data_IF_313813511195
#
_entry.id   IF_313813511195
#
_cell.length_a   1.000
_cell.length_b   1.000
_cell.length_c   1.000
_cell.angle_alpha   90.00
_cell.angle_beta   90.00
_cell.angle_gamma   90.00
#
_symmetry.space_group_name_H-M   'P 1'
#
loop_
_entity.id
_entity.type
_entity.pdbx_description
1 polymer ?
#
# COMPACT_ATOMS: atom_id res chain seq x y z
N UNK A 1 0.01 -18.27 -12.14
CA UNK A 1 -1.12 -18.59 -11.57
C UNK A 1 -1.67 -18.73 -10.28
N UNK A 2 -2.72 -18.34 -9.70
CA UNK A 2 -3.58 -19.25 -8.55
C UNK A 2 -4.72 -19.54 -8.67
N UNK A 3 -4.80 -20.87 -8.32
CA UNK A 3 -5.81 -21.38 -8.52
C UNK A 3 -6.56 -22.48 -6.77
N UNK A 4 -7.99 -22.17 -6.97
CA UNK A 4 -8.44 -22.99 -5.93
C UNK A 4 -9.33 -23.79 -6.04
N UNK A 5 -9.72 -24.67 -4.96
CA UNK A 5 -10.82 -25.97 -5.01
C UNK A 5 -12.04 -24.66 -4.89
N UNK A 6 -12.05 -23.45 -5.06
CA UNK A 6 -14.13 -22.59 -4.64
C UNK A 6 -14.01 -22.11 -6.57
N UNK A 7 -14.56 -22.80 -7.25
CA UNK A 7 -14.89 -22.15 -8.59
C UNK A 7 -15.43 -20.73 -8.59
N UNK A 8 -16.56 -20.41 -7.85
CA UNK A 8 -16.47 -19.08 -8.03
C UNK A 8 -15.54 -17.93 -7.47
N UNK A 9 -14.90 -18.42 -6.22
CA UNK A 9 -13.47 -17.89 -6.17
C UNK A 9 -12.04 -17.97 -7.15
N UNK A 10 -12.41 -18.65 -8.03
CA UNK A 10 -11.42 -18.71 -8.83
C UNK A 10 -11.70 -17.92 -10.30
N UNK A 11 -13.12 -17.53 -10.56
CA UNK A 11 -13.80 -16.38 -10.94
C UNK A 11 -13.70 -15.18 -10.85
N UNK A 12 -13.45 -14.66 -9.64
CA UNK A 12 -12.84 -13.74 -8.75
C UNK A 12 -11.42 -13.03 -9.28
N UNK A 13 -10.33 -14.21 -8.64
CA UNK A 13 -8.84 -13.78 -9.22
C UNK A 13 -8.68 -14.07 -11.00
N UNK A 14 -9.65 -14.72 -11.69
CA UNK A 14 -9.15 -14.88 -12.75
C UNK A 14 -9.64 -13.08 -13.43
N UNK A 15 -11.11 -12.99 -13.14
CA UNK A 15 -11.56 -11.04 -13.48
C UNK A 15 -10.50 -10.51 -12.85
N UNK A 16 -9.82 -10.09 -11.35
CA UNK A 16 -8.44 -9.49 -11.12
C UNK A 16 -7.42 -9.97 -11.94
N UNK A 17 -7.11 -10.54 -12.09
CA UNK A 17 -5.89 -10.90 -13.06
C UNK A 17 -6.16 -9.90 -14.43
N UNK A 18 -7.42 -10.49 -15.03
CA UNK A 18 -7.49 -10.02 -16.08
C UNK A 18 -7.29 -8.56 -16.18
N UNK A 19 -8.06 -7.37 -15.05
CA UNK A 19 -8.07 -6.38 -14.60
C UNK A 19 -6.64 -5.62 -14.74
N UNK A 20 -5.58 -6.17 -13.90
CA UNK A 20 -4.43 -6.01 -13.94
C UNK A 20 -3.86 -5.94 -15.27
N UNK A 21 -4.05 -7.02 -15.99
CA UNK A 21 -3.37 -6.92 -17.55
C UNK A 21 -3.93 -5.96 -18.36
N UNK A 22 -5.50 -6.09 -17.96
CA UNK A 22 -6.08 -4.71 -18.98
C UNK A 22 -5.34 -3.40 -18.89
N UNK A 23 -5.05 -3.28 -17.60
CA UNK A 23 -4.32 -1.91 -16.58
C UNK A 23 -3.06 -1.77 -17.73
N UNK A 24 -2.42 -2.95 -17.58
CA UNK A 24 -1.00 -2.69 -17.53
C UNK A 24 -0.59 -2.30 -18.75
N UNK A 25 0.04 -1.22 -19.19
CA UNK A 25 0.69 -1.18 -20.84
C UNK A 25 2.36 -0.98 -20.73
N UNK A 26 2.48 -1.78 -21.70
CA UNK A 26 4.36 -2.12 -21.56
C UNK A 26 4.75 -1.05 -22.37
N UNK A 27 5.44 -0.38 -21.48
CA UNK A 27 6.39 0.90 -21.69
C UNK A 27 7.86 0.78 -22.17
N UNK A 28 8.81 1.57 -22.52
CA UNK A 28 10.08 1.45 -22.76
C UNK A 28 11.00 0.47 -21.15
N UNK A 29 10.53 1.29 -20.02
CA UNK A 29 10.66 0.88 -18.85
C UNK A 29 10.31 -0.21 -18.22
N UNK A 30 9.64 -1.11 -18.90
CA UNK A 30 8.66 -2.37 -18.46
C UNK A 30 7.01 -1.99 -18.52
N UNK A 31 7.10 -3.32 -18.03
CA UNK A 31 5.06 -3.31 -17.93
C UNK A 31 4.93 -2.07 -16.72
N UNK A 32 4.07 -1.17 -17.07
CA UNK A 32 3.16 0.00 -15.76
C UNK A 32 2.04 -0.50 -15.77
N UNK A 33 1.44 -0.46 -14.49
CA UNK A 33 0.02 -0.57 -14.66
C UNK A 33 -0.82 0.94 -14.21
N UNK A 34 -1.69 1.33 -15.32
CA UNK A 34 -2.22 2.88 -15.66
C UNK A 34 -3.65 2.71 -14.22
N UNK A 35 -3.32 3.67 -13.37
CA UNK A 35 -3.99 3.75 -12.60
C UNK A 35 -5.94 3.36 -12.64
N UNK A 36 -6.68 3.55 -13.51
CA UNK A 36 -7.87 3.15 -13.83
C UNK A 36 -8.65 3.41 -14.85
N UNK A 37 -9.67 3.07 -15.16
CA UNK A 37 -11.04 3.79 -16.30
C UNK A 37 -12.05 3.67 -15.74
N UNK A 38 -13.00 4.67 -16.28
CA UNK A 38 -12.60 6.15 -17.23
C UNK A 38 -11.36 7.02 -17.05
N UNK A 39 -11.25 7.79 -15.36
CA UNK A 39 -10.68 8.93 -15.46
C UNK A 39 -9.65 8.52 -15.16
N UNK A 40 -8.63 8.06 -14.85
CA UNK A 40 -7.48 7.48 -14.38
C UNK A 40 -6.56 7.11 -15.92
N UNK A 41 -6.90 6.81 -16.68
CA UNK A 41 -6.48 5.84 -17.39
C UNK A 41 -4.84 6.50 -18.09
N UNK A 42 -3.88 6.72 -17.20
CA UNK A 42 -2.49 7.42 -16.88
C UNK A 42 -1.54 6.69 -15.95
N UNK A 43 -0.19 6.95 -15.96
CA UNK A 43 0.51 6.49 -14.86
C UNK A 43 0.29 7.73 -13.82
N UNK A 44 0.14 6.78 -12.85
CA UNK A 44 0.16 7.35 -11.34
C UNK A 44 1.19 7.07 -10.91
N UNK A 45 2.05 7.61 -9.77
CA UNK A 45 3.13 6.94 -8.86
C UNK A 45 2.82 6.36 -8.10
N UNK A 46 1.96 6.63 -7.21
CA UNK A 46 1.31 6.28 -6.07
C UNK A 46 0.36 5.18 -5.77
N UNK A 47 -0.32 5.02 -7.34
CA UNK A 47 -1.24 3.91 -7.61
C UNK A 47 -0.52 2.52 -8.32
N UNK A 48 0.55 3.09 -9.17
CA UNK A 48 1.25 2.47 -9.80
C UNK A 48 2.54 1.23 -8.37
N UNK A 49 2.74 1.95 -7.66
CA UNK A 49 3.49 1.65 -6.47
C UNK A 49 2.78 0.82 -5.92
N UNK A 50 1.48 0.99 -5.07
CA UNK A 50 0.43 0.22 -4.75
C UNK A 50 0.48 -0.72 -5.10
N UNK A 51 0.21 -1.01 -6.26
CA UNK A 51 -0.50 -1.80 -7.20
C UNK A 51 0.95 -3.24 -7.53
N UNK A 52 1.88 -2.33 -7.63
CA UNK A 52 2.92 -3.37 -7.39
C UNK A 52 3.88 -3.68 -6.23
N UNK A 53 3.84 -3.19 -4.95
CA UNK A 53 3.35 -3.94 -3.52
C UNK A 53 2.85 -5.01 -3.96
N UNK A 54 1.55 -5.24 -4.28
CA UNK A 54 0.19 -5.91 -4.03
C UNK A 54 0.28 -7.04 -4.70
N UNK A 55 0.99 -6.91 -6.14
CA UNK A 55 1.36 -7.58 -7.16
C UNK A 55 3.02 -8.63 -6.69
N UNK A 56 3.48 -8.08 -6.28
CA UNK A 56 5.11 -8.50 -5.86
C UNK A 56 5.85 -10.05 -5.67
N UNK A 57 4.59 -10.59 -4.56
CA UNK A 57 4.99 -11.79 -4.42
C UNK A 57 4.64 -12.45 -5.75
N UNK A 58 3.84 -12.43 -6.54
CA UNK A 58 3.43 -13.29 -8.06
C UNK A 58 3.95 -12.57 -8.98
N UNK A 59 4.54 -11.33 -9.32
CA UNK A 59 5.10 -10.85 -10.49
C UNK A 59 5.76 -9.78 -10.11
N UNK A 60 7.09 -9.73 -10.02
CA UNK A 60 8.24 -8.99 -9.61
C UNK A 60 8.43 -7.77 -10.47
N UNK A 61 8.32 -8.24 -11.82
CA UNK A 61 8.31 -7.51 -13.15
C UNK A 61 8.03 -5.86 -13.50
N UNK A 62 6.82 -6.40 -12.83
CA UNK A 62 5.71 -5.18 -12.53
C UNK A 62 6.10 -4.22 -11.48
N UNK A 63 6.56 -4.70 -10.68
CA UNK A 63 7.40 -3.37 -9.94
C UNK A 63 8.55 -3.26 -10.03
N UNK A 64 9.19 -3.71 -10.85
CA UNK A 64 10.58 -3.26 -11.66
C UNK A 64 10.31 -2.21 -12.71
N UNK A 65 9.19 -2.41 -13.60
CA UNK A 65 8.61 -1.70 -14.58
C UNK A 65 8.44 -0.34 -13.84
N UNK A 66 7.51 -0.34 -13.18
CA UNK A 66 7.34 1.06 -11.86
C UNK A 66 8.12 1.79 -11.60
N UNK A 67 9.04 0.98 -10.68
CA UNK A 67 10.32 1.69 -10.27
C UNK A 67 11.26 2.10 -11.63
N UNK A 68 11.77 1.62 -12.36
CA UNK A 68 12.11 2.17 -13.83
C UNK A 68 11.55 3.19 -14.06
N UNK A 69 10.66 3.22 -14.44
CA UNK A 69 9.75 4.33 -15.25
C UNK A 69 9.68 5.40 -13.97
N UNK A 70 9.38 5.77 -12.75
CA UNK A 70 9.61 6.23 -12.01
C UNK A 70 10.64 7.31 -11.50
N UNK A 71 11.82 6.03 -11.63
CA UNK A 71 13.79 7.30 -11.54
C UNK A 71 13.31 7.61 -12.81
N UNK A 72 13.10 7.37 -13.84
CA UNK A 72 13.23 7.69 -15.20
C UNK A 72 11.98 9.45 -15.51
N UNK A 73 11.75 9.53 -14.70
CA UNK A 73 10.83 10.85 -14.34
C UNK A 73 10.45 11.40 -12.99
N UNK A 74 11.89 11.19 -12.10
CA UNK A 74 12.03 11.31 -10.80
C UNK A 74 12.26 13.23 -11.11
N UNK A 75 12.40 13.79 -10.44
CA UNK A 75 12.68 15.57 -10.53
C UNK A 75 14.00 15.92 -9.87
N UNK A 76 14.51 16.61 -10.78
CA UNK A 76 15.95 17.09 -10.76
C UNK A 76 15.72 18.72 -10.68
N UNK A 77 14.57 19.02 -10.59
CA UNK A 77 14.16 21.04 -10.30
C UNK A 77 13.64 21.19 -9.42
N UNK A 78 13.31 22.25 -9.02
CA UNK A 78 12.45 23.04 -8.08
C UNK A 78 10.91 23.66 -9.10
N UNK A 79 10.07 23.50 -8.93
CA UNK A 79 8.68 23.93 -10.25
C UNK A 79 7.49 24.07 -8.26
N UNK A 80 7.40 25.35 -8.46
CA UNK A 80 6.18 25.96 -8.07
C UNK A 80 4.62 25.43 -9.02
N UNK A 81 4.79 25.09 -9.73
CA UNK A 81 3.58 24.88 -10.53
C UNK A 81 3.15 23.63 -10.42
N UNK A 82 4.37 23.09 -10.63
CA UNK A 82 4.03 21.23 -10.84
C UNK A 82 4.98 20.55 -9.69
N UNK A 83 4.78 21.35 -8.11
CA UNK A 83 4.94 21.04 -6.93
C UNK A 83 5.82 20.04 -6.50
N UNK A 84 7.27 20.12 -7.84
CA UNK A 84 8.68 19.47 -7.74
C UNK A 84 9.47 20.15 -6.83
N UNK A 85 10.49 19.12 -6.20
CA UNK A 85 11.60 19.48 -6.07
C UNK A 85 12.79 18.93 -6.08
N UNK A 86 13.78 18.41 -6.37
CA UNK A 86 14.78 17.64 -6.39
C UNK A 86 14.82 16.24 -5.73
N UNK A 87 14.31 15.17 -6.44
CA UNK A 87 14.26 13.96 -5.70
C UNK A 87 12.89 13.69 -5.29
N UNK A 88 11.96 14.28 -5.64
CA UNK A 88 10.45 14.24 -5.72
C UNK A 88 9.83 13.08 -6.87
N UNK A 89 9.31 11.69 -6.32
CA UNK A 89 8.77 10.87 -7.56
C UNK A 89 7.26 11.50 -7.84
N UNK A 90 6.83 11.83 -8.72
CA UNK A 90 5.72 12.15 -9.77
C UNK A 90 4.22 11.79 -8.75
N UNK A 91 3.81 12.49 -9.04
CA UNK A 91 2.11 11.88 -8.14
C UNK A 91 1.49 11.72 -9.85
N UNK A 92 1.40 12.03 -10.79
CA UNK A 92 0.37 11.85 -11.96
C UNK A 92 1.12 12.57 -13.46
N UNK A 93 0.85 11.96 -14.38
CA UNK A 93 1.22 12.51 -15.59
C UNK A 93 0.09 12.64 -16.38
N UNK A 94 -0.38 13.46 -16.98
CA UNK A 94 -1.40 14.02 -17.88
C UNK A 94 -0.57 14.33 -19.67
N UNK A 95 -1.56 13.90 -20.55
CA UNK A 95 -1.30 14.55 -21.98
C UNK A 95 -2.17 14.88 -22.49
N UNK A 96 -3.78 15.76 -21.62
CA UNK A 96 -5.12 16.14 -22.11
C UNK A 96 -4.47 17.71 -22.53
N UNK A 97 -5.24 18.55 -23.23
CA UNK A 97 -5.11 19.86 -23.55
C UNK A 97 -5.09 20.34 -22.45
N UNK A 98 -5.76 20.58 -21.54
CA UNK A 98 -5.50 21.57 -21.01
C UNK A 98 -4.14 21.22 -19.70
N UNK A 99 -3.34 20.31 -19.85
CA UNK A 99 -2.28 19.75 -18.92
C UNK A 99 -1.02 20.33 -20.20
N UNK A 100 -1.49 20.23 -21.55
CA UNK A 100 -0.70 20.86 -22.91
C UNK A 100 -0.96 22.20 -22.44
N UNK A 101 -1.36 22.69 -22.25
CA UNK A 101 -1.22 23.98 -22.34
C UNK A 101 -1.23 24.55 -20.97
N UNK A 102 -1.30 24.18 -20.09
CA UNK A 102 -0.51 24.02 -18.62
C UNK A 102 -1.50 25.38 -18.06
N UNK A 103 -2.89 25.18 -18.12
CA UNK A 103 -4.11 25.61 -17.36
C UNK A 103 -4.30 24.56 -16.05
N UNK A 104 -3.69 23.32 -15.84
CA UNK A 104 -3.04 22.53 -14.72
C UNK A 104 -2.25 21.85 -14.80
N UNK A 105 -1.52 21.69 -13.43
CA UNK A 105 -0.22 21.01 -13.31
C UNK A 105 0.02 19.41 -13.54
N UNK A 106 -1.02 18.77 -13.79
CA UNK A 106 -1.23 17.65 -14.23
C UNK A 106 -0.39 17.07 -15.40
N UNK A 107 0.59 17.81 -15.93
CA UNK A 107 1.38 17.58 -17.24
C UNK A 107 2.30 16.63 -16.65
N UNK A 108 2.89 17.04 -15.63
CA UNK A 108 4.16 15.92 -14.92
C UNK A 108 4.09 16.82 -13.58
N UNK A 109 2.73 15.87 -12.29
CA UNK A 109 2.67 16.87 -11.31
C UNK A 109 3.81 15.65 -9.88
N UNK A 110 4.22 16.16 -8.90
CA UNK A 110 4.88 15.78 -7.88
C UNK A 110 3.84 16.37 -6.23
N UNK A 111 3.02 16.56 -6.12
CA UNK A 111 2.25 17.04 -4.87
C UNK A 111 1.84 15.95 -4.61
N UNK A 112 2.46 14.82 -4.68
CA UNK A 112 2.26 13.80 -3.55
C UNK A 112 3.66 13.59 -2.67
N UNK A 113 3.19 13.43 -1.61
CA UNK A 113 3.78 13.51 -0.23
C UNK A 113 4.18 11.87 0.05
N UNK A 114 3.36 11.19 -0.20
CA UNK A 114 3.53 9.69 -0.22
C UNK A 114 4.36 8.97 -0.95
N UNK A 115 4.15 9.22 -2.23
CA UNK A 115 4.67 8.80 -3.70
C UNK A 115 6.10 8.28 -3.51
N UNK A 116 7.33 9.09 -2.78
CA UNK A 116 8.86 9.57 -2.68
C UNK A 116 8.86 8.22 -1.69
N UNK A 117 8.49 8.00 -0.47
CA UNK A 117 8.53 6.90 0.15
C UNK A 117 7.86 5.92 0.22
N UNK A 118 6.94 5.63 -0.53
CA UNK A 118 6.56 4.66 -1.07
C UNK A 118 7.21 3.90 -2.34
N UNK A 119 7.91 4.37 -2.88
CA UNK A 119 8.74 4.29 -3.90
C UNK A 119 9.96 3.84 -3.19
N UNK A 120 10.94 4.47 -2.38
CA UNK A 120 12.15 3.59 -1.48
C UNK A 120 11.67 2.07 -0.92
N UNK A 121 10.27 2.39 -0.63
CA UNK A 121 9.52 1.04 -0.03
C UNK A 121 9.51 0.12 -1.04
N UNK A 122 9.60 0.61 -2.03
CA UNK A 122 9.11 -0.84 -2.98
C UNK A 122 10.03 -1.33 -3.36
N UNK A 123 11.57 -0.57 -4.18
CA UNK A 123 12.58 -0.76 -4.41
C UNK A 123 13.32 -1.53 -2.86
N UNK A 124 13.37 -1.49 -1.69
CA UNK A 124 13.49 -2.65 -0.93
C UNK A 124 13.35 -3.62 -0.94
N UNK A 125 11.32 -3.61 -0.97
CA UNK A 125 11.01 -4.77 -1.03
C UNK A 125 11.08 -5.80 -2.61
N UNK A 126 11.33 -5.10 -3.47
CA UNK A 126 11.52 -5.61 -4.72
C UNK A 126 13.07 -6.13 -4.55
N UNK A 127 13.85 -5.60 -3.88
CA UNK A 127 15.17 -5.95 -3.91
C UNK A 127 14.93 -7.71 -2.75
N UNK A 128 14.38 -7.60 -1.81
CA UNK A 128 13.90 -8.28 -0.92
C UNK A 128 13.40 -9.54 -1.40
N UNK A 129 12.33 -9.33 -2.56
CA UNK A 129 11.75 -10.61 -3.21
C UNK A 129 12.90 -11.45 -3.95
N UNK A 130 13.62 -10.60 -4.60
CA UNK A 130 13.88 -11.10 -5.76
C UNK A 130 15.35 -11.40 -5.57
N UNK A 131 16.48 -10.67 -4.61
CA UNK A 131 17.66 -10.73 -4.63
C UNK A 131 18.30 -10.54 -5.83
N UNK A 132 17.72 -9.05 -6.89
CA UNK A 132 18.46 -8.15 -8.01
C UNK A 132 18.84 -7.20 -7.44
N UNK A 133 20.19 -7.51 -7.68
CA UNK A 133 21.19 -6.59 -6.80
C UNK A 133 22.20 -5.48 -7.86
N UNK A 134 21.69 -6.07 -9.15
CA UNK A 134 22.45 -5.55 -10.20
C UNK A 134 21.15 -4.38 -10.92
N UNK A 135 19.67 -4.67 -10.57
CA UNK A 135 18.56 -3.93 -10.61
C UNK A 135 18.29 -2.44 -9.62
N UNK A 136 19.06 -2.85 -8.13
CA UNK A 136 19.36 -2.28 -7.17
C UNK A 136 20.09 -1.37 -7.28
N UNK A 137 21.33 -1.53 -7.77
CA UNK A 137 22.45 -0.68 -8.63
C UNK A 137 22.06 0.23 -9.64
N UNK A 138 21.46 -0.05 -10.54
CA UNK A 138 21.19 1.31 -11.37
C UNK A 138 20.06 2.07 -10.70
N UNK A 139 19.37 1.71 -9.56
CA UNK A 139 18.73 2.60 -9.54
C UNK A 139 18.80 3.41 -8.15
N UNK A 140 20.54 3.01 -7.97
CA UNK A 140 20.87 3.73 -6.55
C UNK A 140 20.96 4.94 -6.38
N UNK A 141 21.13 5.66 -7.29
CA UNK A 141 21.08 7.10 -7.60
C UNK A 141 19.82 7.99 -7.41
N UNK A 142 18.90 7.58 -7.88
CA UNK A 142 17.60 7.99 -7.71
C UNK A 142 16.99 7.50 -6.46
N UNK A 143 17.31 6.10 -5.77
CA UNK A 143 17.01 5.58 -4.23
C UNK A 143 17.58 7.27 -3.43
N UNK A 144 18.96 7.18 -3.56
CA UNK A 144 19.62 8.48 -2.36
C UNK A 144 19.42 9.85 -2.78
N UNK A 145 18.37 10.04 -4.31
CA UNK A 145 18.36 11.64 -4.34
C UNK A 145 17.04 11.74 -3.56
N UNK A 146 16.01 10.28 -4.20
CA UNK A 146 14.54 10.28 -3.20
C UNK A 146 14.81 10.61 -1.58
N UNK A 147 15.54 10.24 -1.26
CA UNK A 147 15.83 10.05 0.23
C UNK A 147 16.45 11.09 0.53
N UNK A 148 17.36 11.78 -0.08
CA UNK A 148 17.84 13.40 0.30
C UNK A 148 17.00 14.46 0.40
N UNK A 149 16.33 13.99 -0.29
CA UNK A 149 14.50 15.59 -0.67
C UNK A 149 13.61 14.71 1.00
N UNK A 150 13.44 13.14 1.27
CA UNK A 150 12.59 12.85 2.57
C UNK A 150 13.43 13.87 3.83
N UNK A 151 14.96 13.61 4.00
CA UNK A 151 15.45 13.87 5.04
C UNK A 151 15.86 15.38 4.58
N UNK A 152 16.00 15.96 3.56
CA UNK A 152 15.34 17.59 3.67
C UNK A 152 14.37 18.47 4.02
N UNK A 153 13.18 18.04 3.49
CA UNK A 153 11.82 17.78 3.85
C UNK A 153 11.46 17.76 5.92
N UNK A 154 11.98 16.55 6.43
CA UNK A 154 12.46 16.40 7.87
C UNK A 154 12.86 17.24 8.22
N UNK A 155 14.15 17.51 7.51
CA UNK A 155 15.41 19.33 8.49
C UNK A 155 14.24 20.02 8.61
N UNK A 156 13.44 20.96 7.45
CA UNK A 156 13.12 21.92 7.69
C UNK A 156 11.25 21.84 8.60
N UNK A 157 11.06 20.62 9.63
CA UNK A 157 9.88 21.15 10.63
C UNK A 157 10.83 20.27 11.93
N UNK A 158 11.85 19.91 12.04
CA UNK A 158 12.52 20.24 13.30
C UNK A 158 11.99 18.43 13.84
N UNK A 159 11.17 17.63 13.79
CA UNK A 159 10.41 16.64 14.49
C UNK A 159 11.05 15.63 13.01
N UNK A 160 11.76 16.05 12.30
CA UNK A 160 12.24 14.98 10.95
C UNK A 160 10.69 14.55 10.18
N UNK A 161 9.69 14.62 10.30
CA UNK A 161 8.87 14.03 9.56
C UNK A 161 8.48 14.73 8.09
N UNK A 162 8.19 13.89 7.32
CA UNK A 162 8.26 14.85 5.61
C UNK A 162 6.56 15.30 5.96
N UNK A 163 7.04 16.17 5.42
CA UNK A 163 5.24 16.80 5.29
C UNK A 163 4.80 17.76 4.02
N UNK A 164 3.79 18.05 3.79
CA UNK A 164 3.55 18.78 2.65
C UNK A 164 2.80 20.03 2.75
N UNK A 165 3.01 20.72 2.13
CA UNK A 165 2.16 22.00 2.23
C UNK A 165 1.80 22.68 0.45
N UNK A 166 0.78 22.57 -0.31
CA UNK A 166 1.06 22.82 -1.62
C UNK A 166 1.61 24.06 -2.32
N UNK A 167 2.05 24.13 -3.30
CA UNK A 167 3.43 25.10 -2.82
C UNK A 167 2.60 26.04 -4.21
N UNK A 168 1.21 25.57 -5.11
CA UNK A 168 0.57 26.71 -5.58
C UNK A 168 -1.19 26.69 -5.32
N UNK A 169 -1.91 27.95 -4.90
CA UNK A 169 -3.35 27.01 -5.09
C UNK A 169 -3.88 26.85 -6.10
N UNK A 170 -3.61 26.49 -7.45
CA UNK A 170 -3.77 24.98 -8.37
C UNK A 170 -3.57 23.83 -8.39
N UNK A 171 -2.43 23.47 -7.24
CA UNK A 171 -1.97 21.97 -6.81
C UNK A 171 -3.30 21.62 -6.05
N UNK A 172 -2.94 20.30 -5.79
CA UNK A 172 -3.83 19.73 -4.83
C UNK A 172 -3.65 20.14 -3.21
N UNK A 173 -4.54 20.07 -2.66
CA UNK A 173 -4.85 20.61 -1.14
C UNK A 173 -4.61 19.60 -0.62
N UNK A 174 -4.91 18.56 -0.50
CA UNK A 174 -4.02 17.03 0.30
C UNK A 174 -3.48 16.43 -0.51
N UNK A 175 -2.16 16.28 0.03
CA UNK A 175 -0.84 15.43 -0.98
C UNK A 175 -0.91 14.17 -0.68
N UNK A 176 -1.62 13.46 0.49
CA UNK A 176 -1.68 12.27 1.01
C UNK A 176 -2.17 11.11 -0.19
N UNK A 177 -2.81 10.38 0.07
CA UNK A 177 -3.65 8.85 -0.70
C UNK A 177 -4.57 9.37 -0.42
N UNK A 178 -5.35 10.27 0.65
CA UNK A 178 -6.97 10.77 0.85
C UNK A 178 -6.61 12.33 0.38
N UNK A 179 -6.83 12.26 -0.61
CA UNK A 179 -6.48 13.59 -1.42
C UNK A 179 -7.12 14.80 -2.04
N UNK A 180 -8.67 14.56 -1.22
CA UNK A 180 -9.88 15.44 -0.85
C UNK A 180 -9.93 16.68 -0.06
N UNK A 181 -10.22 17.73 -0.54
CA UNK A 181 -9.74 18.89 0.17
C UNK A 181 -10.58 18.80 1.66
N UNK A 182 -11.90 18.01 1.98
CA UNK A 182 -12.21 17.50 3.04
C UNK A 182 -11.94 16.83 3.84
N UNK A 183 -10.85 15.84 3.60
CA UNK A 183 -10.27 14.49 3.53
C UNK A 183 -8.79 14.42 5.06
N UNK A 184 -8.77 15.38 5.19
CA UNK A 184 -8.04 15.60 6.86
C UNK A 184 -8.27 16.91 7.40
N UNK A 185 -9.10 16.75 8.32
CA UNK A 185 -9.82 17.33 9.59
C UNK A 185 -9.17 17.40 10.96
N UNK A 186 -9.83 18.27 11.82
CA UNK A 186 -9.46 18.58 13.53
C UNK A 186 -10.27 17.35 13.57
N UNK A 187 -10.39 17.08 15.08
CA UNK A 187 -12.07 16.53 15.90
C UNK A 187 -13.09 17.46 16.12
N UNK A 188 -12.96 18.29 15.86
CA UNK A 188 -13.75 19.80 15.13
C UNK A 188 -14.07 20.08 14.13
N UNK A 189 -13.79 19.39 13.40
CA UNK A 189 -14.44 19.29 11.93
C UNK A 189 -13.24 20.34 11.39
N UNK A 190 -12.76 21.36 11.80
CA UNK A 190 -11.70 22.37 10.94
C UNK A 190 -10.87 21.49 10.36
N UNK A 191 -9.96 22.26 9.39
CA UNK A 191 -9.51 22.32 8.39
C UNK A 191 -8.06 22.74 9.34
N UNK A 192 -6.85 21.86 9.43
CA UNK A 192 -5.78 21.96 9.95
C UNK A 192 -4.78 22.90 8.71
N UNK A 193 -4.40 23.97 9.28
CA UNK A 193 -3.05 24.60 8.40
C UNK A 193 -1.71 23.56 8.20
N UNK A 194 -1.40 24.05 6.72
CA UNK A 194 0.11 23.51 7.13
C UNK A 194 1.13 23.65 7.70
N UNK A 195 2.32 22.96 7.21
CA UNK A 195 2.51 21.78 7.00
C UNK A 195 2.01 20.92 7.88
N UNK A 196 1.54 19.67 6.96
CA UNK A 196 1.29 18.78 7.34
C UNK A 196 1.83 17.41 7.45
N UNK A 197 1.82 16.45 8.54
CA UNK A 197 2.54 15.35 8.69
C UNK A 197 1.64 14.43 9.02
N UNK A 198 1.11 13.57 7.94
CA UNK A 198 0.39 12.48 7.99
C UNK A 198 0.82 11.32 7.98
N UNK A 199 -0.08 10.53 8.82
CA UNK A 199 0.69 9.26 9.85
C UNK A 199 1.05 8.14 8.82
N UNK A 200 0.54 7.74 7.71
CA UNK A 200 0.81 6.87 6.98
C UNK A 200 2.01 7.23 6.59
N UNK A 201 2.52 8.54 5.75
CA UNK A 201 2.81 8.59 5.18
C UNK A 201 4.29 8.67 6.34
N UNK A 202 4.30 8.94 7.70
CA UNK A 202 5.37 9.05 8.52
C UNK A 202 5.82 7.33 8.75
N UNK A 203 4.65 6.05 8.45
CA UNK A 203 5.27 4.58 8.15
C UNK A 203 5.90 4.63 7.11
N UNK A 204 5.74 4.53 5.58
CA UNK A 204 6.44 4.81 4.99
C UNK A 204 7.52 5.34 4.79
N UNK A 205 8.13 6.70 5.51
CA UNK A 205 9.28 7.23 5.56
C UNK A 205 10.34 5.64 6.44
N UNK A 206 9.71 5.28 7.48
CA UNK A 206 10.09 4.81 8.48
C UNK A 206 11.02 3.32 7.64
N UNK A 207 9.68 2.57 6.68
CA UNK A 207 9.59 1.46 5.66
C UNK A 207 11.20 1.74 4.91
N UNK A 208 11.35 2.97 4.38
CA UNK A 208 11.94 3.68 3.54
C UNK A 208 13.28 3.40 3.77
N UNK A 209 13.55 4.13 4.93
CA UNK A 209 15.04 4.31 5.88
C UNK A 209 15.35 3.10 6.34
N UNK A 210 14.23 2.44 6.73
CA UNK A 210 14.93 0.69 7.09
C UNK A 210 15.40 -0.18 5.80
N UNK A 211 14.48 -0.14 4.66
CA UNK A 211 15.35 -0.28 3.42
C UNK A 211 16.68 -0.22 2.89
N UNK A 212 16.61 1.27 2.99
CA UNK A 212 17.91 1.93 2.41
C UNK A 212 18.99 1.69 3.87
N UNK A 213 18.91 1.46 4.74
CA UNK A 213 19.62 0.67 5.72
C UNK A 213 20.21 -0.19 5.33
N UNK A 214 19.12 -1.33 4.91
CA UNK A 214 19.51 -2.68 4.83
C UNK A 214 19.89 -2.91 3.24
N UNK A 215 19.90 -2.05 2.55
CA UNK A 215 20.56 -2.19 1.01
C UNK A 215 21.80 -1.16 0.88
N UNK A 216 22.28 0.02 2.20
CA UNK A 216 23.23 0.02 2.43
C UNK A 216 24.33 -0.88 3.23
N UNK A 217 23.78 -1.37 4.07
CA UNK A 217 24.16 -2.65 4.65
C UNK A 217 24.92 -3.55 3.51
N UNK A 218 23.99 -4.02 2.75
CA UNK A 218 24.29 -5.17 1.45
C UNK A 218 25.71 -4.62 0.70
N UNK A 219 25.68 -3.03 0.62
CA UNK A 219 26.31 -2.44 -0.45
C UNK A 219 27.70 -1.98 0.06
N UNK A 220 27.75 -2.78 1.72
CA UNK A 220 29.61 -2.33 2.47
C UNK A 220 29.27 -0.96 3.71
N UNK A 221 28.39 0.20 2.78
CA UNK A 221 28.10 1.50 3.45
C UNK A 221 27.81 1.00 4.68
N UNK A 222 28.47 0.70 5.63
CA UNK A 222 28.40 0.77 7.40
C UNK A 222 27.66 1.97 8.04
N UNK A 223 28.42 3.27 7.01
CA UNK A 223 27.94 4.51 7.25
C UNK A 223 26.47 5.13 7.06
N UNK A 224 26.18 4.79 5.81
CA UNK A 224 24.56 5.09 5.71
C UNK A 224 24.24 4.30 5.75
N UNK A 225 24.54 3.12 6.45
CA UNK A 225 23.32 2.21 6.61
C UNK A 225 23.01 2.43 8.24
N UNK A 226 24.01 2.62 9.19
CA UNK A 226 23.68 3.33 10.45
C UNK A 226 23.20 4.59 10.74
N UNK A 227 23.90 5.97 9.70
CA UNK A 227 22.81 6.53 9.59
C UNK A 227 21.27 6.57 9.02
N UNK A 228 20.78 6.00 8.10
CA UNK A 228 19.51 5.31 8.19
C UNK A 228 18.83 4.29 9.00
N UNK A 229 19.44 3.92 9.31
CA UNK A 229 18.67 3.02 10.64
C UNK A 229 18.32 3.93 12.12
N UNK A 230 18.94 4.97 12.07
CA UNK A 230 19.08 6.01 12.73
C UNK A 230 17.82 6.90 12.67
N UNK A 231 17.81 7.60 11.21
CA UNK A 231 16.83 8.46 11.03
C UNK A 231 15.03 7.39 10.85
N UNK A 232 15.27 6.11 10.89
CA UNK A 232 14.17 5.40 11.04
C UNK A 232 13.24 5.18 12.48
N UNK A 233 14.70 4.53 13.45
CA UNK A 233 14.15 4.77 14.53
C UNK A 233 13.76 6.10 15.49
N UNK A 234 14.25 7.56 14.69
CA UNK A 234 13.81 8.55 15.13
C UNK A 234 12.36 8.77 14.83
N UNK A 235 12.04 8.49 13.29
CA UNK A 235 10.77 8.67 13.02
C UNK A 235 9.73 7.74 13.83
N UNK A 236 10.10 6.38 14.30
CA UNK A 236 9.53 5.43 15.16
C UNK A 236 9.22 6.07 15.99
N UNK A 237 9.90 6.82 16.99
CA UNK A 237 9.54 7.26 18.17
C UNK A 237 9.22 8.69 18.39
N UNK A 238 8.92 9.26 17.10
CA UNK A 238 8.46 10.45 17.08
C UNK A 238 6.59 10.28 16.59
N UNK A 239 6.72 9.27 15.60
CA UNK A 239 5.10 8.70 15.52
C UNK A 239 4.32 8.00 16.80
N UNK A 240 5.77 7.15 17.56
CA UNK A 240 5.02 6.79 19.23
C UNK A 240 4.93 7.66 19.87
N UNK A 241 5.65 8.61 19.92
CA UNK A 241 4.78 9.86 20.50
C UNK A 241 3.99 11.08 20.35
N UNK A 242 4.18 10.98 19.36
CA UNK A 242 3.46 12.66 18.72
C UNK A 242 2.39 12.46 17.89
N UNK A 243 1.87 11.22 17.65
CA UNK A 243 0.10 10.47 16.89
C UNK A 243 -0.07 9.53 18.16
N UNK A 244 0.54 9.23 18.74
CA UNK A 244 -0.48 8.48 19.99
C UNK A 244 -1.74 9.32 20.75
N UNK A 245 -2.75 9.04 20.59
CA UNK A 245 -3.68 9.59 21.40
C UNK A 245 -4.26 8.63 22.43
N UNK A 246 -3.49 9.09 23.53
CA UNK A 246 -3.94 7.95 24.86
C UNK A 246 -5.59 7.73 25.27
N UNK A 247 -5.95 8.57 25.14
CA UNK A 247 -7.52 8.98 25.73
C UNK A 247 -8.56 8.02 24.58
N UNK A 248 -7.43 7.55 23.15
CA UNK A 248 -8.51 7.02 22.05
C UNK A 248 -7.67 5.49 21.89
N UNK A 249 -6.55 5.40 22.55
CA UNK A 249 -5.91 4.16 22.40
C UNK A 249 -5.41 3.86 20.88
N UNK A 250 -5.02 4.71 19.79
CA UNK A 250 -5.63 4.71 18.89
C UNK A 250 -4.22 6.47 17.83
N UNK A 251 -3.81 6.09 16.90
CA UNK A 251 -3.14 7.24 16.22
C UNK A 251 -3.72 7.95 15.49
N UNK A 252 -3.56 9.44 15.63
CA UNK A 252 -4.02 10.53 15.10
C UNK A 252 -3.81 10.38 13.72
N UNK A 253 -4.64 10.65 12.86
CA UNK A 253 -4.69 11.21 11.32
C UNK A 253 -3.44 11.93 10.68
N UNK A 254 -2.85 12.97 11.70
CA UNK A 254 -2.31 14.00 11.29
C UNK A 254 -1.59 14.57 12.55
N UNK A 255 -0.10 15.33 12.16
CA UNK A 255 -0.01 16.65 12.90
C UNK A 255 0.20 17.76 11.71
N UNK A 256 -0.35 18.75 12.36
CA UNK A 256 -0.44 20.04 11.36
C UNK A 256 0.64 20.90 11.84
N UNK A 257 0.75 22.26 11.14
CA UNK A 257 2.21 23.20 11.26
C UNK A 257 1.55 23.36 12.62
N UNK A 258 0.79 24.05 13.64
CA UNK A 258 1.15 24.23 14.73
C UNK A 258 1.62 23.30 16.06
N UNK A 259 2.21 21.88 15.48
CA UNK A 259 2.03 21.16 15.95
C UNK A 259 1.15 19.92 16.99
N UNK A 260 -0.36 20.52 16.55
CA UNK A 260 -1.56 19.84 17.01
C UNK A 260 -2.16 18.54 16.29
N UNK A 261 -2.17 17.67 16.80
CA UNK A 261 -3.05 16.10 16.50
C UNK A 261 -4.08 16.82 15.91
N UNK A 262 -4.86 16.01 14.41
CA UNK A 262 -5.74 16.03 14.18
C UNK A 262 -6.68 14.50 14.45
N UNK A 263 -6.69 14.69 15.50
CA UNK A 263 -7.54 13.64 16.47
C UNK A 263 -8.30 12.60 16.36
N UNK A 264 -8.31 12.13 14.98
CA UNK A 264 -9.49 11.32 14.01
C UNK A 264 -9.25 9.84 13.80
N UNK A 265 -10.14 9.20 14.27
CA UNK A 265 -9.69 7.63 13.90
C UNK A 265 -10.50 7.38 12.50
N UNK A 266 -8.60 7.25 11.13
CA UNK A 266 -9.10 6.66 9.87
C UNK A 266 -8.40 5.47 9.81
N UNK A 267 -8.62 4.93 8.60
CA UNK A 267 -7.75 3.28 8.10
C UNK A 267 -6.70 3.72 8.24
N UNK A 268 -5.77 4.84 8.20
CA UNK A 268 -4.61 5.53 7.60
C UNK A 268 -3.42 4.84 9.02
N UNK A 269 -3.87 4.53 9.96
CA UNK A 269 -3.27 4.02 11.19
C UNK A 269 -2.76 2.25 10.56
N UNK A 270 -3.94 2.02 9.80
CA UNK A 270 -3.34 0.33 9.83
C UNK A 270 -2.15 0.29 8.57
N UNK A 271 -1.75 1.55 7.67
CA UNK A 271 -0.81 1.64 7.03
C UNK A 271 0.54 1.09 7.78
N UNK A 272 0.38 1.89 8.90
CA UNK A 272 1.40 1.39 10.23
C UNK A 272 2.16 0.28 10.29
N UNK A 273 0.74 -0.53 10.54
CA UNK A 273 0.82 -2.21 10.70
C UNK A 273 1.42 -2.94 9.67
N UNK A 274 0.99 -2.26 8.08
CA UNK A 274 1.84 -2.95 6.85
C UNK A 274 3.74 -2.77 6.95
N UNK A 275 3.71 -1.85 7.31
CA UNK A 275 5.13 -1.05 7.51
C UNK A 275 5.70 -1.85 9.01
N UNK A 276 5.32 -2.27 9.67
CA UNK A 276 5.60 -2.36 10.90
C UNK A 276 5.96 -1.28 12.25
N UNK A 277 5.79 -0.22 12.18
CA UNK A 277 6.29 0.97 13.10
C UNK A 277 5.89 0.71 14.48
N UNK A 278 4.28 0.19 14.62
CA UNK A 278 4.22 0.42 16.23
C UNK A 278 4.25 -0.88 17.10
N UNK A 279 4.40 -0.54 18.10
CA UNK A 279 4.75 -1.38 18.94
C UNK A 279 3.73 -2.39 18.84
N UNK A 280 4.18 -3.72 19.86
CA UNK A 280 3.21 -4.74 19.41
C UNK A 280 1.96 -4.38 20.41
N UNK A 281 1.90 -3.75 21.29
CA UNK A 281 0.71 -3.47 22.32
C UNK A 281 -0.10 -2.46 21.73
N UNK A 282 0.29 -1.45 21.03
CA UNK A 282 -0.54 -0.33 20.21
C UNK A 282 -1.01 -1.37 19.23
N UNK A 283 -0.22 -1.83 18.28
CA UNK A 283 -0.48 -2.89 17.25
C UNK A 283 -1.96 -3.74 17.23
N UNK A 284 -2.02 -4.14 18.67
CA UNK A 284 -3.07 -5.03 19.25
C UNK A 284 -4.07 -4.07 19.42
N UNK A 285 -3.89 -2.79 19.41
CA UNK A 285 -5.14 -2.04 20.28
C UNK A 285 -5.67 -1.40 18.68
N UNK A 286 -4.51 -0.84 17.67
CA UNK A 286 -5.11 -0.21 16.30
C UNK A 286 -5.70 -1.61 15.26
N UNK A 287 -5.47 -3.04 15.55
CA UNK A 287 -6.08 -4.14 15.49
C UNK A 287 -7.79 -4.30 15.60
N UNK A 288 -8.08 -4.01 16.80
CA UNK A 288 -9.15 -4.56 17.54
C UNK A 288 -9.69 -3.37 17.17
N UNK A 289 -9.40 -2.09 16.50
CA UNK A 289 -10.03 -1.00 16.16
C UNK A 289 -10.55 -0.93 14.90
N UNK A 290 -9.43 -1.29 14.03
CA UNK A 290 -9.90 -1.25 12.84
C UNK A 290 -10.70 -2.59 12.37
N UNK A 291 -10.88 -3.42 13.24
CA UNK A 291 -12.09 -4.70 12.80
C UNK A 291 -13.20 -4.28 14.24
N UNK A 292 -13.26 -2.94 14.56
CA UNK A 292 -14.46 -2.73 15.04
C UNK A 292 -15.19 -2.32 14.46
N UNK A 293 -16.87 -2.41 14.44
CA UNK A 293 -18.15 -2.00 13.95
C UNK A 293 -17.61 -0.51 13.18
N UNK A 294 -17.14 0.07 13.98
CA UNK A 294 -16.74 1.67 13.84
C UNK A 294 -16.55 1.66 12.74
N UNK A 295 -15.05 0.74 12.38
CA UNK A 295 -14.02 1.37 10.94
C UNK A 295 -14.79 -0.44 10.03
N UNK A 296 -14.94 -0.93 10.66
CA UNK A 296 -15.31 -2.37 9.41
C UNK A 296 -16.79 -2.31 9.49
N UNK A 297 -17.47 -1.91 8.60
CA UNK A 297 -18.71 -2.04 7.83
C UNK A 297 -19.37 -3.54 8.24
N UNK A 298 -18.73 -4.70 7.51
CA UNK A 298 -18.31 -6.18 7.45
C UNK A 298 -18.46 -5.92 5.65
N UNK A 299 -18.01 -5.33 5.28
CA UNK A 299 -17.65 -5.14 3.60
C UNK A 299 -16.00 -4.84 2.99
N UNK A 300 -15.71 -4.28 4.12
CA UNK A 300 -14.40 -3.92 4.62
C UNK A 300 -14.13 -2.66 5.37
N UNK A 301 -13.02 -2.13 5.32
CA UNK A 301 -12.14 -1.38 6.92
C UNK A 301 -12.70 0.14 5.82
N UNK A 302 -13.37 0.95 6.03
CA UNK A 302 -13.68 2.13 6.26
C UNK A 302 -12.26 3.57 5.76
N UNK A 303 -12.87 4.60 5.66
CA UNK A 303 -11.35 5.26 5.45
C UNK A 303 -11.96 6.18 7.01
N UNK A 304 -13.12 6.06 7.42
CA UNK A 304 -13.18 6.89 8.59
C UNK A 304 -14.04 6.25 9.40
N UNK A 305 -13.79 6.45 11.07
CA UNK A 305 -14.88 5.75 11.85
C UNK A 305 -16.25 6.50 11.67
N UNK A 306 -17.14 5.34 12.15
CA UNK A 306 -18.52 6.39 11.72
C UNK A 306 -19.11 7.51 13.20
N UNK A 307 -18.44 7.22 13.95
CA UNK A 307 -18.85 8.05 14.56
C UNK A 307 -17.70 9.59 15.02
N UNK A 308 -16.86 9.22 13.87
CA UNK A 308 -16.16 10.77 13.70
C UNK A 308 -16.85 12.17 13.19
N UNK A 309 -16.84 13.37 13.11
CA UNK A 309 -17.40 14.35 13.10
C UNK A 309 -18.21 14.03 11.07
N UNK A 310 -17.07 14.41 10.63
CA UNK A 310 -18.04 14.50 8.88
C UNK A 310 -18.23 13.21 8.10
N UNK A 311 -18.06 12.01 9.27
CA UNK A 311 -18.41 10.70 8.67
C UNK A 311 -19.91 10.59 7.58
N UNK A 312 -19.44 10.17 6.56
CA UNK A 312 -20.39 10.16 5.55
C UNK A 312 -20.27 8.60 4.57
N UNK A 313 -20.82 7.65 4.94
CA UNK A 313 -20.83 6.32 3.98
C UNK A 313 -20.80 6.76 2.41
N UNK A 314 -20.99 7.77 1.99
CA UNK A 314 -21.25 8.11 0.30
C UNK A 314 -20.10 8.93 0.13
N UNK A 315 -19.12 9.79 1.51
CA UNK A 315 -17.78 10.26 0.37
C UNK A 315 -16.71 9.77 0.14
N UNK A 316 -15.92 10.73 -0.73
CA UNK A 316 -15.18 9.74 -1.54
C UNK A 316 -14.15 9.52 -0.42
N UNK A 317 -13.72 10.16 0.99
CA UNK A 317 -12.95 9.63 1.64
C UNK A 317 -13.13 9.68 3.23
N UNK A 318 -14.17 10.25 3.29
CA UNK A 318 -14.88 10.24 4.71
C UNK A 318 -15.97 9.09 5.33
N UNK A 319 -15.61 7.97 4.94
CA UNK A 319 -16.47 6.95 5.24
C UNK A 319 -16.52 5.84 4.51
N UNK A 320 -16.05 5.96 2.82
CA UNK A 320 -16.46 5.19 1.69
C UNK A 320 -15.27 3.70 2.31
N UNK A 321 -15.19 2.86 1.31
CA UNK A 321 -14.69 1.45 1.47
C UNK A 321 -13.92 1.04 0.45
N UNK A 322 -12.13 1.46 0.05
CA UNK A 322 -11.21 0.97 -0.63
C UNK A 322 -10.93 -0.04 -0.44
N UNK A 323 -11.26 -0.80 -1.86
CA UNK A 323 -10.24 -2.33 -1.62
C UNK A 323 -8.99 -2.53 -1.24
N UNK A 324 -8.04 -1.34 -1.75
CA UNK A 324 -6.52 -1.41 -1.67
C UNK A 324 -6.27 -1.00 0.12
N UNK A 325 -6.76 -0.06 0.36
CA UNK A 325 -6.79 0.29 2.13
C UNK A 325 -7.11 -1.06 2.86
N UNK A 326 -8.13 -1.30 2.51
CA UNK A 326 -8.28 -3.12 3.51
C UNK A 326 -7.65 -4.00 2.91
N UNK A 327 -6.94 -4.01 2.27
CA UNK A 327 -5.97 -4.83 1.55
C UNK A 327 -4.70 -4.68 2.59
N UNK A 328 -4.28 -3.21 2.54
CA UNK A 328 -3.49 -2.55 3.37
C UNK A 328 -3.09 -3.28 4.84
N UNK A 329 -4.47 -2.72 5.36
CA UNK A 329 -5.24 -3.12 6.54
C UNK A 329 -4.73 -4.57 7.10
N UNK A 330 -5.19 -5.14 5.57
CA UNK A 330 -5.22 -6.78 6.49
C UNK A 330 -3.69 -7.27 5.92
N UNK A 331 -3.23 -6.80 5.17
CA UNK A 331 -1.52 -7.10 5.62
C UNK A 331 -0.72 -6.88 6.63
N UNK A 332 -1.33 -5.64 6.81
CA UNK A 332 -0.55 -5.21 8.60
C UNK A 332 -1.14 -6.10 9.35
N UNK A 333 -2.34 -6.48 9.92
CA UNK A 333 -3.16 -7.55 10.63
C UNK A 333 -2.32 -8.75 10.17
N UNK A 334 -1.79 -9.37 9.36
CA UNK A 334 -1.28 -10.46 9.46
C UNK A 334 0.06 -10.31 9.38
N UNK A 335 0.88 -9.58 9.97
CA UNK A 335 2.42 -9.09 10.03
C UNK A 335 2.31 -8.77 12.10
N UNK A 336 0.60 -8.59 12.31
CA UNK A 336 0.29 -8.76 14.18
C UNK A 336 0.09 -9.98 14.35
N UNK A 337 0.02 -10.96 13.80
CA UNK A 337 -0.24 -12.33 13.93
C UNK A 337 -1.65 -12.63 13.96
N UNK A 338 -2.64 -11.32 13.53
CA UNK A 338 -4.16 -11.26 13.74
C UNK A 338 -5.02 -11.99 11.92
N UNK A 339 -3.87 -13.23 12.20
CA UNK A 339 -4.68 -13.88 10.62
C UNK A 339 -5.97 -14.42 10.34
N UNK A 340 -6.54 -14.57 11.49
CA UNK A 340 -8.03 -15.15 11.38
C UNK A 340 -8.70 -13.80 11.24
N UNK A 341 -8.90 -12.77 11.67
CA UNK A 341 -9.31 -11.19 10.91
C UNK A 341 -8.91 -11.23 9.29
N UNK A 342 -7.94 -11.29 8.88
CA UNK A 342 -7.82 -11.70 7.60
C UNK A 342 -8.66 -12.22 6.89
N UNK A 343 -8.63 -13.44 7.20
CA UNK A 343 -9.71 -14.48 6.37
C UNK A 343 -10.90 -13.97 6.59
N UNK A 344 -11.53 -13.29 7.52
CA UNK A 344 -12.98 -12.66 7.43
C UNK A 344 -13.05 -11.50 6.46
N UNK A 345 -11.89 -10.68 6.63
CA UNK A 345 -12.28 -9.46 5.56
C UNK A 345 -12.06 -9.72 4.49
N UNK A 346 -10.61 -11.01 3.77
CA UNK A 346 -10.66 -11.46 2.96
C UNK A 346 -12.38 -12.23 2.02
N UNK A 347 -13.03 -12.59 2.99
CA UNK A 347 -14.69 -13.17 2.37
C UNK A 347 -15.60 -12.18 2.37
N UNK A 348 -15.32 -10.97 3.18
CA UNK A 348 -16.00 -9.95 3.04
C UNK A 348 -16.09 -9.24 1.97
N UNK A 349 -14.56 -8.97 0.98
CA UNK A 349 -14.38 -8.19 -0.21
C UNK A 349 -14.89 -9.62 -1.18
N UNK A 350 -14.61 -10.73 -0.81
CA UNK A 350 -14.99 -12.01 -1.99
C UNK A 350 -16.55 -11.73 -1.95
N UNK A 351 -17.34 -11.39 -0.92
CA UNK A 351 -18.32 -11.41 -1.19
C UNK A 351 -19.09 -9.97 -1.75
N UNK A 352 -18.00 -8.66 -1.65
CA UNK A 352 -18.39 -7.66 -2.31
C UNK A 352 -18.25 -7.79 -3.77
N UNK A 353 -17.18 -8.07 -4.08
CA UNK A 353 -17.10 -8.99 -5.84
C UNK A 353 -18.00 -9.38 -6.02
N UNK A 354 -18.42 -10.23 -5.85
CA UNK A 354 -19.48 -11.50 -6.04
C UNK A 354 -20.56 -10.32 -6.53
N UNK A 355 -21.14 -9.25 -5.23
CA UNK A 355 -21.80 -8.42 -6.24
C UNK A 355 -21.84 -7.27 -6.53
N UNK A 356 -20.38 -7.18 -7.13
CA UNK A 356 -19.60 -6.14 -8.51
C UNK A 356 -19.28 -7.08 -9.41
N UNK A 357 -20.18 -8.28 -9.49
CA UNK A 357 -20.01 -8.94 -10.90
C UNK A 357 -17.92 -9.21 -11.22
N UNK A 358 -17.83 -9.69 -9.66
CA UNK A 358 -16.26 -10.19 -9.94
C UNK A 358 -15.03 -9.12 -9.76
N UNK A 359 -15.53 -8.32 -10.33
CA UNK A 359 -14.79 -6.86 -10.00
C UNK A 359 -15.31 -6.03 -8.81
N UNK A 360 -14.31 -5.52 -8.08
CA UNK A 360 -14.26 -4.86 -6.89
C UNK A 360 -13.76 -3.05 -7.59
N UNK A 361 -14.47 -2.00 -7.40
CA UNK A 361 -14.25 -0.91 -8.10
C UNK A 361 -13.48 -0.18 -7.22
N UNK A 362 -12.52 0.65 -7.57
CA UNK A 362 -11.96 2.14 -7.49
C UNK A 362 -12.34 1.83 -5.35
N UNK A 363 -13.17 2.33 -5.62
CA UNK A 363 -13.97 2.62 -4.05
C UNK A 363 -15.51 2.19 -3.83
N UNK A 364 -16.51 1.78 -2.74
CA UNK A 364 -17.95 1.59 -3.21
C UNK A 364 -18.05 2.31 -1.41
N UNK A 365 -19.68 2.66 -1.30
CA UNK A 365 -20.31 3.43 -0.13
C UNK A 365 -19.89 2.68 0.99
N UNK A 366 -19.75 2.95 2.26
CA UNK A 366 -19.33 2.32 3.54
C UNK A 366 -20.49 2.21 4.60
N UNK A 367 -21.83 2.04 3.94
CA UNK A 367 -22.60 1.53 4.41
C UNK A 367 -22.28 0.20 5.62
N UNK A 368 -22.65 0.32 6.80
CA UNK A 368 -22.81 -1.34 7.37
C UNK A 368 -23.75 -2.27 6.75
N UNK A 369 -23.11 -3.14 6.67
CA UNK A 369 -23.93 -4.81 6.34
C UNK A 369 -24.60 -4.99 6.80
N UNK A 370 -26.38 -4.95 6.54
CA UNK A 370 -27.20 -5.48 7.28
C UNK A 370 -27.65 -7.25 6.19
N UNK A 371 -28.21 -7.33 6.53
CA UNK A 371 -28.74 -9.05 6.20
C UNK A 371 -29.61 -8.55 4.89
N UNK A 372 -29.34 -9.35 3.77
CA UNK A 372 -30.46 -9.46 2.73
C UNK A 372 -29.82 -7.97 1.46
N UNK A 373 -28.96 -7.22 2.44
CA UNK A 373 -28.22 -5.93 1.45
C UNK A 373 -27.12 -6.04 0.62
N UNK A 374 -26.81 -5.15 -0.67
CA UNK A 374 -25.70 -5.29 -1.15
C UNK A 374 -24.85 -4.06 -0.70
N UNK A 375 -23.57 -4.29 -1.13
CA UNK A 375 -22.75 -2.83 -1.10
C UNK A 375 -23.42 -1.91 -2.18
N UNK A 376 -23.35 -0.95 -1.37
CA UNK A 376 -23.96 0.53 -2.42
C UNK A 376 -22.84 0.96 -2.82
N UNK A 377 -22.76 1.05 -4.39
CA UNK A 377 -21.61 1.85 -5.58
C UNK A 377 -21.52 3.16 -5.36
N UNK A 378 -20.63 4.12 -5.22
CA UNK A 378 -19.78 5.17 -5.47
C UNK A 378 -19.92 5.46 -6.66
N UNK A 379 -21.42 6.41 -7.12
CA UNK A 379 -21.39 6.73 -8.58
C UNK A 379 -20.53 6.98 -9.37
N UNK A 380 -19.05 7.28 -9.02
CA UNK A 380 -18.32 7.78 -10.51
C UNK A 380 -17.08 7.19 -10.01
N UNK A 381 -16.96 5.82 -9.47
CA UNK A 381 -15.76 4.92 -8.77
C UNK A 381 -15.12 4.49 -10.51
N UNK A 382 -13.82 4.57 -10.82
CA UNK A 382 -13.20 3.65 -11.83
C UNK A 382 -13.80 2.22 -11.43
N UNK A 383 -13.65 1.50 -12.56
CA UNK A 383 -14.10 -0.27 -12.55
C UNK A 383 -13.69 -0.58 -13.88
N UNK A 384 -12.46 -1.00 -14.24
CA UNK A 384 -11.73 -1.38 -12.89
C UNK A 384 -10.93 -0.68 -12.46
N UNK A 385 -9.93 -0.56 -11.39
CA UNK A 385 -9.04 0.01 -10.88
C UNK A 385 -7.53 -0.81 -10.44
N UNK A 386 -6.60 -0.54 -10.67
CA UNK A 386 -5.40 -1.19 -10.54
C UNK A 386 -4.81 -1.93 -9.38
N UNK A 387 -5.34 -0.63 -8.28
CA UNK A 387 -4.78 -1.08 -6.64
C UNK A 387 -6.25 -1.59 -6.44
N UNK A 388 -7.64 -1.62 -6.89
CA UNK A 388 -8.47 -2.48 -6.24
C UNK A 388 -8.45 -3.95 -6.77
N UNK A 389 -7.60 -3.90 -8.21
CA UNK A 389 -7.56 -5.34 -8.42
C UNK A 389 -6.67 -6.14 -7.71
N UNK A 390 -5.49 -5.63 -7.24
CA UNK A 390 -4.49 -5.78 -6.58
C UNK A 390 -4.44 -6.22 -5.25
N UNK A 391 -5.48 -5.89 -4.77
CA UNK A 391 -6.40 -5.81 -3.53
C UNK A 391 -6.55 -7.46 -3.31
N UNK A 392 -6.86 -7.86 -3.99
CA UNK A 392 -7.41 -9.42 -3.89
C UNK A 392 -5.53 -10.36 -3.73
N UNK A 393 -4.83 -10.28 -4.14
CA UNK A 393 -3.79 -11.03 -3.97
C UNK A 393 -3.33 -10.61 -3.22
N UNK A 394 -2.50 -9.48 -2.75
CA UNK A 394 -2.39 -8.97 -1.23
C UNK A 394 -3.09 -9.39 -0.03
N UNK A 395 -4.04 -9.07 0.15
CA UNK A 395 -4.99 -9.99 1.02
C UNK A 395 -4.82 -11.80 0.86
N UNK A 396 -4.54 -12.38 -0.46
CA UNK A 396 -4.60 -13.51 -0.26
C UNK A 396 -3.10 -13.79 0.38
N UNK A 397 -2.20 -13.27 0.29
CA UNK A 397 -0.91 -13.08 0.42
C UNK A 397 -0.27 -13.35 1.98
N UNK A 398 -1.46 -11.96 2.52
CA UNK A 398 -1.67 -12.02 3.93
C UNK A 398 -2.61 -13.59 4.63
N UNK A 399 -3.44 -14.13 3.97
CA UNK A 399 -3.63 -15.34 4.35
C UNK A 399 -2.67 -16.47 4.47
N UNK A 400 -2.01 -17.02 3.26
CA UNK A 400 -1.02 -17.84 2.88
C UNK A 400 -0.14 -17.34 3.88
N UNK A 401 0.65 -16.37 4.52
CA UNK A 401 1.59 -16.11 5.15
C UNK A 401 2.67 -16.25 4.65
N UNK A 402 3.06 -16.09 3.12
CA UNK A 402 3.87 -16.59 2.21
C UNK A 402 5.14 -15.20 1.79
N UNK A 403 6.08 -15.39 1.91
CA UNK A 403 7.08 -14.54 1.57
C UNK A 403 8.33 -15.34 1.10
N UNK A 404 8.84 -14.79 -0.18
CA UNK A 404 9.74 -15.28 -0.66
C UNK A 404 11.48 -14.76 -0.34
N UNK A 405 12.54 -15.04 0.26
CA UNK A 405 12.84 -14.40 0.18
C UNK A 405 14.38 -14.29 -1.31
N UNK A 406 14.23 -13.16 -2.03
CA UNK A 406 15.47 -13.15 -3.08
C UNK A 406 16.85 -13.82 -3.07
N UNK A 407 17.52 -13.30 -1.84
CA UNK A 407 18.89 -13.97 -1.63
C UNK A 407 19.30 -15.38 -0.96
N UNK A 408 18.25 -15.71 -0.27
CA UNK A 408 18.52 -17.29 0.18
C UNK A 408 18.32 -18.07 -0.63
N UNK A 409 17.04 -17.56 -1.61
CA UNK A 409 16.09 -18.18 -2.94
C UNK A 409 15.51 -18.77 -2.29
N UNK A 410 14.73 -18.75 -0.83
CA UNK A 410 13.97 -19.67 -0.35
C UNK A 410 12.34 -18.92 -0.02
N UNK A 411 11.18 -19.59 -0.42
CA UNK A 411 9.84 -19.68 0.34
C UNK A 411 9.72 -19.93 1.66
N UNK A 412 9.50 -19.03 2.62
CA UNK A 412 8.89 -18.81 3.94
C UNK A 412 7.61 -18.88 4.16
N UNK A 413 6.96 -19.54 4.71
CA UNK A 413 5.44 -19.46 4.88
C UNK A 413 5.02 -19.90 6.71
N UNK A 414 4.50 -18.86 7.24
CA UNK A 414 4.21 -18.59 8.51
C UNK A 414 2.82 -18.75 8.73
N UNK A 415 2.26 -19.61 9.77
CA UNK A 415 1.16 -19.55 9.83
C UNK A 415 -0.26 -19.53 8.87
N UNK A 416 -0.41 -20.31 7.79
CA UNK A 416 -1.33 -20.26 6.43
C UNK A 416 -2.38 -20.83 7.28
N UNK A 417 -2.78 -19.74 6.43
CA UNK A 417 -5.19 -19.78 6.47
C UNK A 417 -5.37 -19.69 4.87
N UNK A 418 -6.38 -20.55 4.79
CA UNK A 418 -6.62 -20.68 3.90
C UNK A 418 -7.98 -19.74 4.15
N UNK A 419 -8.81 -18.98 2.69
CA UNK A 419 -9.80 -18.29 2.67
C UNK A 419 -11.48 -19.21 3.23
N UNK A 420 -12.10 -18.56 3.44
CA UNK A 420 -13.64 -19.72 4.23
C UNK A 420 -14.32 -20.03 2.66
N UNK A 421 -14.24 -21.46 2.67
CA UNK A 421 -14.73 -22.61 2.12
C UNK A 421 -13.83 -22.91 0.84
N UNK A 422 -12.79 -22.21 1.12
CA UNK A 422 -11.29 -22.94 0.09
C UNK A 422 -10.61 -23.53 0.99
N UNK A 423 -10.82 -24.88 0.46
CA UNK A 423 -9.85 -26.42 1.09
C UNK A 423 -8.26 -26.74 0.02
N UNK A 424 -8.05 -26.28 -1.03
CA UNK A 424 -7.13 -25.71 -1.57
C UNK A 424 -6.24 -24.49 -2.13
N UNK A 425 -5.66 -24.21 -2.14
CA UNK A 425 -4.63 -23.34 -2.82
C UNK A 425 -3.68 -23.69 -4.04
N UNK A 426 -3.55 -23.52 -5.29
CA UNK A 426 -2.13 -24.00 -5.77
C UNK A 426 -1.63 -22.57 -6.41
N UNK A 427 -0.52 -22.32 -6.33
CA UNK A 427 0.28 -21.43 -6.59
C UNK A 427 1.56 -21.65 -7.77
N UNK A 428 0.85 -21.46 -9.28
CA UNK A 428 1.93 -22.01 -10.06
C UNK A 428 2.86 -21.33 -10.86
N UNK A 429 3.80 -21.87 -10.85
CA UNK A 429 5.30 -20.96 -11.97
C UNK A 429 5.33 -19.47 -10.62
N UNK A 430 5.72 -20.03 -9.44
CA UNK A 430 6.04 -18.62 -8.35
C UNK A 430 7.54 -18.67 -8.86
N UNK A 431 7.89 -17.67 -9.34
CA UNK A 431 9.61 -17.35 -9.93
C UNK A 431 10.07 -17.43 -8.13
N UNK A 432 11.36 -18.27 -8.22
CA UNK A 432 12.12 -18.12 -6.73
C UNK A 432 13.66 -17.84 -7.55
N UNK A 433 14.40 -16.95 -7.20
CA UNK A 433 15.57 -16.87 -8.13
C UNK A 433 15.60 -16.95 -9.68
N UNK A 434 15.71 -18.13 -10.42
CA UNK A 434 16.05 -18.52 -11.60
C UNK A 434 15.36 -19.89 -11.59
N UNK A 435 14.32 -20.31 -10.37
CA UNK A 435 13.59 -21.81 -10.61
C UNK A 435 12.43 -21.10 -10.38
N UNK A 436 11.17 -21.95 -11.24
CA UNK A 436 10.10 -21.91 -11.30
C UNK A 436 9.01 -22.95 -10.34
N UNK A 437 8.40 -22.96 -9.42
CA UNK A 437 7.52 -23.82 -8.64
C UNK A 437 6.42 -23.54 -8.57
N UNK A 438 5.67 -24.75 -8.59
CA UNK A 438 4.48 -24.60 -7.74
C UNK A 438 4.27 -25.21 -6.37
N UNK A 439 3.44 -24.33 -5.97
CA UNK A 439 3.28 -24.58 -4.61
C UNK A 439 2.00 -24.89 -4.18
N UNK A 440 2.10 -25.80 -3.40
CA UNK A 440 0.18 -26.23 -2.98
C UNK A 440 -0.16 -25.64 -1.12
N UNK A 441 -1.07 -25.19 -1.00
CA UNK A 441 -1.77 -25.09 0.27
C UNK A 441 -3.05 -26.04 0.32
N UNK A 442 -3.00 -26.77 1.21
CA UNK A 442 -3.98 -27.69 1.39
C UNK A 442 -4.54 -27.73 2.84
N UNK A 443 -5.75 -27.85 2.88
CA UNK A 443 -6.51 -27.69 4.55
C UNK A 443 -6.53 -29.85 5.12
N UNK A 444 -6.27 -29.90 6.10
CA UNK A 444 -5.64 -31.01 6.69
C UNK A 444 -6.13 -30.97 8.14
N UNK A 445 -7.73 -31.12 8.56
CA UNK A 445 -8.22 -31.13 9.92
C UNK A 445 -8.09 -29.18 9.85
N UNK A 446 -7.83 -29.14 11.15
CA UNK A 446 -8.24 -27.34 11.59
C UNK A 446 -6.67 -26.71 10.99
N UNK A 447 -5.89 -27.66 10.13
CA UNK A 447 -4.22 -27.04 9.87
C UNK A 447 -4.61 -26.96 8.14
N UNK A 448 -3.85 -26.04 8.08
CA UNK A 448 -3.10 -25.82 6.48
C UNK A 448 -2.09 -26.52 6.41
N UNK A 449 -1.27 -27.70 5.44
CA UNK A 449 -0.07 -27.78 5.21
C UNK A 449 0.56 -27.17 3.65
N UNK A 450 1.53 -26.62 3.63
CA UNK A 450 2.25 -26.34 2.27
C UNK A 450 3.30 -26.86 1.77
N UNK A 451 3.30 -27.32 0.60
CA UNK A 451 4.37 -28.18 -0.21
C UNK A 451 4.13 -27.64 -1.21
N UNK A 452 5.49 -28.53 -2.02
CA UNK A 452 6.08 -28.19 -2.90
C UNK A 452 5.37 -29.02 -3.93
N UNK A 453 5.44 -29.21 -5.26
CA UNK A 453 4.45 -30.21 -6.38
C UNK A 453 5.78 -31.26 -6.36
N UNK A 454 5.82 -32.51 -6.72
CA UNK A 454 6.40 -33.60 -6.70
C UNK A 454 7.57 -33.45 -7.55
N UNK A 455 7.58 -32.72 -8.83
CA UNK A 455 8.56 -32.41 -9.87
C UNK A 455 9.19 -31.34 -9.68
N UNK A 456 9.01 -30.26 -8.35
CA UNK A 456 9.77 -29.09 -7.78
C UNK A 456 10.40 -29.15 -6.35
N UNK A 457 9.98 -30.52 -5.97
CA UNK A 457 11.17 -31.03 -5.03
C UNK A 457 12.50 -30.84 -4.93
N UNK A 458 13.33 -29.79 -3.84
CA UNK A 458 14.54 -30.14 -3.59
C UNK A 458 14.95 -29.09 -4.87
N UNK A 459 14.16 -28.50 -5.65
CA UNK A 459 14.64 -27.15 -6.30
C UNK A 459 15.17 -25.63 -5.56
N UNK A 460 13.80 -25.44 -4.36
CA UNK A 460 13.46 -24.32 -3.27
C UNK A 460 13.57 -24.79 -2.14
N UNK A 461 14.22 -24.25 -1.32
CA UNK A 461 13.78 -24.36 0.13
C UNK A 461 12.24 -23.92 0.36
N UNK A 462 11.61 -25.06 0.97
CA UNK A 462 10.27 -24.26 1.21
C UNK A 462 10.65 -24.68 2.71
N UNK A 463 10.49 -23.27 3.94
CA UNK A 463 10.57 -22.95 5.42
C UNK A 463 8.93 -23.01 5.98
N UNK A 464 8.26 -24.12 5.83
CA UNK A 464 7.12 -23.67 7.26
C UNK A 464 6.58 -23.67 8.72
N UNK A 465 6.49 -22.67 8.80
CA UNK A 465 6.32 -22.38 10.36
C UNK A 465 4.65 -22.55 10.87
N UNK A 466 4.30 -22.94 11.63
CA UNK A 466 3.06 -23.60 11.92
C UNK A 466 2.32 -22.34 12.74
#
# INVERSE_FOLDING_TARGET
TVFSSGRVFNDWLARTRADIALLTTDLETGPYPYAGIPWFSTAFGRDGVISALQMLWLNPELARGVLAFLARYQSTETSIFDDAEPGKIMHETRKGEMAVLRELPFGRYYGGVDTTPLYVYLAWSYADRTGNDEFVDRMWDSLCAAVAWMEEVGARNGDGFVTYSRAADTGLFNQGWKDSADAIFRSDGTIPKGPIALVEVQGYVFAAYQGMAALAAKRGDVAKAAHWSGMAERIRNAVETQFWMPDRNFYALAIDGEGKQCAVRASNAGHLLYVGLPSAQRAQSIAAQLLSGHLNSGWGVRTLADDELPFNPMSYHNGSIWPHDTAICAAGLARYQERTSVVKLMSSMFEAAVRFHMRLPELFCGFTRAIGDAPIAYPVACLPQAWSAGSAFMMLQACLGIRIDGWKREINVERPRLPIGIDNIVIRHLAVGEAKVDLNFQRVGDRVVCYLDERHEGLVPLVVRS
#
